data_IF_874488894492
#
_entry.id   IF_874488894492
#
_cell.length_a   1.000
_cell.length_b   1.000
_cell.length_c   1.000
_cell.angle_alpha   90.00
_cell.angle_beta   90.00
_cell.angle_gamma   90.00
#
_symmetry.space_group_name_H-M   'P 1'
#
loop_
_entity.id
_entity.type
_entity.pdbx_description
1 polymer ?
#
# COMPACT_ATOMS: atom_id res chain seq x y z
N UNK A 1 10.41 15.07 2.90
CA UNK A 1 10.93 14.76 1.76
C UNK A 1 11.36 13.24 2.34
N UNK A 2 10.59 12.79 3.62
CA UNK A 2 11.08 11.52 4.43
C UNK A 2 9.19 11.10 4.38
N UNK A 3 8.46 10.94 4.30
CA UNK A 3 7.48 10.45 3.81
C UNK A 3 7.82 9.36 3.47
N UNK A 4 7.29 7.98 3.92
CA UNK A 4 6.92 6.55 3.39
C UNK A 4 8.25 5.58 3.52
N UNK A 5 9.49 5.77 3.26
CA UNK A 5 10.44 5.45 2.99
C UNK A 5 10.87 4.32 3.88
N UNK A 6 9.83 4.22 5.00
CA UNK A 6 10.67 3.35 5.96
C UNK A 6 9.52 1.94 6.50
N UNK A 7 8.49 1.75 5.35
CA UNK A 7 7.76 0.32 6.46
C UNK A 7 7.25 -0.77 5.04
N UNK A 8 7.71 -0.04 3.69
CA UNK A 8 7.77 -1.26 2.77
C UNK A 8 8.40 0.01 1.29
N UNK A 9 9.79 -0.30 1.22
CA UNK A 9 9.65 0.23 0.17
C UNK A 9 10.08 -0.95 -0.89
N UNK A 10 8.68 -0.60 -1.47
CA UNK A 10 8.62 -1.29 -2.88
C UNK A 10 9.00 -0.42 -4.25
N UNK A 11 10.26 -0.42 -4.05
CA UNK A 11 10.40 0.77 -5.00
C UNK A 11 10.26 -0.01 -6.36
N UNK A 12 10.04 0.76 -7.88
CA UNK A 12 9.93 0.01 -8.98
C UNK A 12 11.00 -0.66 -9.99
N UNK A 13 12.27 -0.54 -8.97
CA UNK A 13 13.26 -1.62 -9.48
C UNK A 13 13.38 -2.82 -8.84
N UNK A 14 12.12 -3.69 -7.94
CA UNK A 14 12.03 -4.34 -7.80
C UNK A 14 10.77 -5.18 -8.66
N UNK A 15 10.06 -4.28 -9.56
CA UNK A 15 9.88 -4.96 -11.26
C UNK A 15 11.07 -4.70 -12.05
N UNK A 16 11.42 -5.79 -12.63
CA UNK A 16 12.58 -5.39 -13.25
C UNK A 16 12.38 -4.52 -14.00
N UNK A 17 13.25 -3.72 -14.44
CA UNK A 17 13.30 -2.22 -14.89
C UNK A 17 12.91 -2.64 -16.50
N UNK A 18 12.01 -1.55 -17.38
CA UNK A 18 11.12 -1.69 -18.05
C UNK A 18 12.08 -2.08 -19.50
N UNK A 19 13.09 -2.03 -19.89
CA UNK A 19 14.26 -2.24 -20.34
C UNK A 19 14.38 -3.75 -20.31
N UNK A 20 14.41 -4.23 -19.38
CA UNK A 20 14.50 -6.48 -19.08
C UNK A 20 13.47 -6.78 -19.63
N UNK A 21 12.35 -6.17 -18.89
CA UNK A 21 10.90 -6.38 -19.79
C UNK A 21 10.13 -6.68 -21.50
N UNK A 22 11.02 -5.09 -22.35
CA UNK A 22 10.51 -4.67 -23.12
C UNK A 22 11.71 -5.74 -23.96
N UNK A 23 13.02 -5.93 -23.72
CA UNK A 23 14.05 -6.98 -23.84
C UNK A 23 13.18 -8.42 -24.15
N UNK A 24 12.67 -8.54 -22.96
CA UNK A 24 11.77 -10.06 -22.84
C UNK A 24 10.71 -10.27 -24.45
N UNK A 25 9.92 -9.02 -24.09
CA UNK A 25 9.00 -8.81 -24.68
C UNK A 25 9.76 -8.90 -26.37
N UNK A 26 10.38 -7.81 -26.72
CA UNK A 26 11.28 -7.70 -28.54
C UNK A 26 11.83 -9.53 -28.41
N UNK A 27 12.66 -10.51 -28.00
CA UNK A 27 12.68 -11.52 -27.92
C UNK A 27 11.42 -12.45 -28.37
N UNK A 28 10.53 -12.05 -27.16
CA UNK A 28 9.03 -13.20 -27.23
C UNK A 28 9.04 -12.92 -28.94
N UNK A 29 8.62 -11.93 -29.38
CA UNK A 29 8.12 -11.35 -30.79
C UNK A 29 9.27 -11.64 -31.63
N UNK A 30 10.52 -11.88 -31.72
CA UNK A 30 11.18 -12.18 -32.67
C UNK A 30 11.07 -13.71 -32.82
N UNK A 31 11.32 -14.02 -31.29
CA UNK A 31 11.35 -15.52 -31.65
C UNK A 31 9.65 -16.30 -32.24
N UNK A 32 8.36 -15.43 -31.54
CA UNK A 32 7.50 -16.19 -32.19
C UNK A 32 6.97 -15.50 -33.45
N UNK A 33 7.84 -14.14 -34.15
CA UNK A 33 7.06 -13.42 -34.73
C UNK A 33 7.95 -14.38 -36.48
N UNK A 34 8.96 -14.71 -36.00
CA UNK A 34 10.20 -15.49 -37.09
C UNK A 34 9.69 -17.05 -37.48
N UNK A 35 8.92 -17.16 -36.11
CA UNK A 35 8.78 -19.16 -36.04
C UNK A 35 7.10 -19.29 -36.42
N UNK A 36 6.43 -17.91 -36.39
CA UNK A 36 4.81 -17.76 -36.83
C UNK A 36 4.97 -18.02 -38.34
N UNK A 37 5.82 -17.37 -39.21
CA UNK A 37 5.58 -16.92 -40.47
C UNK A 37 6.28 -18.32 -41.23
N UNK A 38 7.32 -18.74 -41.02
CA UNK A 38 7.87 -20.16 -41.13
C UNK A 38 7.25 -21.28 -40.97
N UNK A 39 6.17 -21.39 -40.06
CA UNK A 39 5.53 -22.46 -39.70
C UNK A 39 3.95 -22.35 -40.11
N UNK A 40 3.52 -21.21 -40.54
CA UNK A 40 2.07 -20.99 -40.82
C UNK A 40 1.62 -22.36 -42.21
N UNK A 41 2.51 -22.94 -42.66
CA UNK A 41 1.69 -23.47 -43.40
C UNK A 41 1.56 -25.29 -43.08
N UNK A 42 2.11 -25.13 -41.54
CA UNK A 42 2.24 -26.76 -41.15
C UNK A 42 1.16 -27.39 -39.76
N UNK A 43 0.75 -25.87 -38.80
CA UNK A 43 -0.03 -26.03 -37.73
C UNK A 43 -1.47 -25.93 -38.33
N UNK A 44 -2.46 -26.96 -38.53
CA UNK A 44 -4.09 -26.60 -39.06
C UNK A 44 -4.51 -25.84 -37.62
N UNK A 45 -4.13 -24.66 -37.58
CA UNK A 45 -4.82 -23.11 -36.92
C UNK A 45 -6.09 -23.42 -37.62
N UNK A 46 -6.95 -24.65 -37.99
CA UNK A 46 -8.08 -24.33 -38.85
C UNK A 46 -8.86 -22.99 -38.01
N UNK A 47 -9.02 -21.46 -39.16
CA UNK A 47 -9.75 -20.94 -38.83
C UNK A 47 -10.94 -20.58 -39.37
N UNK A 48 -11.36 -22.02 -38.52
CA UNK A 48 -12.94 -22.22 -38.72
C UNK A 48 -13.58 -21.58 -37.95
N UNK A 49 -14.02 -20.31 -38.38
CA UNK A 49 -15.00 -19.45 -37.67
C UNK A 49 -16.48 -20.40 -36.91
N UNK A 50 -16.13 -21.32 -37.41
CA UNK A 50 -17.98 -21.87 -37.32
C UNK A 50 -17.13 -22.80 -35.88
N UNK A 51 -16.20 -23.41 -35.70
CA UNK A 51 -15.55 -24.13 -34.36
C UNK A 51 -15.67 -23.03 -33.42
N UNK A 52 -14.82 -21.95 -33.84
CA UNK A 52 -14.75 -20.94 -32.91
C UNK A 52 -16.35 -20.37 -32.39
N UNK A 53 -17.02 -20.28 -33.44
CA UNK A 53 -18.68 -19.62 -32.76
C UNK A 53 -19.06 -20.66 -31.87
N UNK A 54 -19.44 -21.87 -32.46
CA UNK A 54 -19.42 -23.59 -31.37
C UNK A 54 -19.14 -23.30 -30.36
N UNK A 55 -17.64 -23.13 -29.69
CA UNK A 55 -17.03 -22.97 -28.37
C UNK A 55 -17.26 -21.59 -27.60
N UNK A 56 -17.84 -20.80 -28.29
CA UNK A 56 -18.36 -19.42 -27.46
C UNK A 56 -19.54 -19.64 -27.58
N UNK A 57 -20.35 -20.17 -28.22
CA UNK A 57 -21.95 -20.19 -27.54
C UNK A 57 -21.94 -21.74 -26.49
N UNK A 58 -21.27 -23.11 -26.66
CA UNK A 58 -20.98 -23.90 -25.49
C UNK A 58 -20.57 -23.23 -24.35
N UNK A 59 -19.66 -22.02 -24.14
CA UNK A 59 -19.25 -21.30 -23.15
C UNK A 59 -20.25 -20.80 -22.24
N UNK A 60 -21.02 -20.04 -23.29
CA UNK A 60 -21.95 -18.76 -22.84
C UNK A 60 -23.18 -19.99 -22.68
N UNK A 61 -23.63 -20.35 -23.07
CA UNK A 61 -24.65 -21.31 -22.49
C UNK A 61 -24.60 -22.10 -21.48
N UNK A 62 -23.57 -22.98 -21.29
CA UNK A 62 -22.89 -24.27 -20.67
C UNK A 62 -22.41 -23.04 -18.94
N UNK A 63 -21.79 -22.30 -18.98
CA UNK A 63 -21.32 -21.74 -18.07
C UNK A 63 -21.49 -19.89 -17.85
N UNK A 64 -22.85 -19.46 -17.97
CA UNK A 64 -23.22 -18.34 -18.00
C UNK A 64 -22.88 -16.72 -16.83
N UNK A 65 -22.56 -17.74 -15.71
CA UNK A 65 -22.01 -16.81 -14.99
C UNK A 65 -20.55 -16.76 -14.91
N UNK A 66 -19.78 -17.78 -16.10
CA UNK A 66 -18.42 -17.55 -15.81
C UNK A 66 -18.03 -15.86 -16.26
N UNK A 67 -16.95 -15.55 -15.68
CA UNK A 67 -16.27 -14.45 -16.44
C UNK A 67 -15.96 -14.63 -18.08
N UNK A 68 -15.64 -15.70 -18.37
CA UNK A 68 -15.47 -16.23 -19.61
C UNK A 68 -16.40 -15.78 -20.66
N UNK A 69 -17.94 -16.41 -20.21
CA UNK A 69 -18.95 -16.16 -20.98
C UNK A 69 -19.55 -14.93 -20.89
N UNK A 70 -18.74 -13.71 -19.95
CA UNK A 70 -19.24 -12.58 -19.57
C UNK A 70 -18.75 -11.60 -20.73
N UNK A 71 -17.10 -12.08 -20.77
CA UNK A 71 -16.11 -11.50 -21.75
C UNK A 71 -16.46 -11.75 -22.87
N UNK A 72 -16.86 -13.16 -23.02
CA UNK A 72 -17.46 -13.69 -24.38
C UNK A 72 -18.45 -12.72 -25.02
N UNK A 73 -19.76 -12.72 -24.32
CA UNK A 73 -20.43 -11.93 -24.55
C UNK A 73 -20.88 -10.24 -24.37
N UNK A 74 -19.76 -9.75 -24.03
CA UNK A 74 -19.51 -8.21 -24.48
C UNK A 74 -18.60 -7.72 -25.33
N UNK A 75 -18.04 -8.73 -26.27
CA UNK A 75 -17.34 -8.80 -27.16
C UNK A 75 -17.85 -7.57 -28.42
N UNK A 76 -19.23 -7.27 -28.32
CA UNK A 76 -19.73 -6.37 -28.82
C UNK A 76 -19.92 -5.04 -28.78
N UNK A 77 -19.75 -4.59 -27.41
CA UNK A 77 -20.09 -3.48 -27.02
C UNK A 77 -18.11 -2.77 -27.00
N UNK A 78 -17.90 -2.16 -27.59
CA UNK A 78 -17.18 -1.28 -27.44
C UNK A 78 -17.20 0.07 -26.12
N UNK A 79 -17.63 -0.83 -24.93
CA UNK A 79 -17.57 -0.18 -23.41
C UNK A 79 -16.19 0.09 -22.73
N UNK A 80 -15.52 1.10 -23.57
CA UNK A 80 -14.30 1.35 -22.91
C UNK A 80 -14.16 1.91 -20.65
N UNK A 81 -15.47 0.88 -20.29
CA UNK A 81 -15.41 1.20 -18.91
C UNK A 81 -15.74 0.01 -18.58
N UNK A 82 -15.61 -0.74 -18.69
CA UNK A 82 -15.38 -2.27 -18.22
C UNK A 82 -14.80 -2.13 -17.18
N UNK A 83 -14.68 -2.70 -15.80
CA UNK A 83 -13.55 -2.91 -15.13
C UNK A 83 -12.77 -3.97 -15.57
N UNK A 84 -11.39 -3.86 -15.84
CA UNK A 84 -10.90 -4.95 -16.33
C UNK A 84 -9.96 -5.27 -14.92
N UNK A 85 -9.54 -6.34 -14.28
CA UNK A 85 -9.06 -6.93 -13.09
C UNK A 85 -8.03 -6.08 -13.22
N UNK A 86 -7.07 -5.63 -14.21
CA UNK A 86 -5.82 -4.81 -14.22
C UNK A 86 -6.46 -3.30 -14.33
N UNK A 87 -7.29 -2.83 -14.42
CA UNK A 87 -7.77 -1.40 -14.09
C UNK A 87 -8.34 -1.40 -12.87
N UNK A 88 -8.81 -2.37 -12.23
CA UNK A 88 -8.90 -2.34 -10.97
C UNK A 88 -7.97 -2.32 -9.77
N UNK A 89 -7.06 -3.56 -10.37
CA UNK A 89 -5.75 -3.12 -9.64
C UNK A 89 -4.94 -2.07 -9.40
N UNK A 90 -4.89 -0.98 -10.59
CA UNK A 90 -4.06 -0.48 -11.01
C UNK A 90 -4.56 1.22 -9.95
N UNK A 91 -5.87 0.99 -9.81
CA UNK A 91 -7.46 2.04 -9.30
C UNK A 91 -6.59 2.13 -7.77
N UNK A 92 -6.38 0.45 -7.75
CA UNK A 92 -6.47 0.34 -5.98
C UNK A 92 -4.64 0.71 -5.48
N UNK A 93 -3.56 0.28 -6.53
CA UNK A 93 -2.42 0.80 -6.43
C UNK A 93 -2.26 1.59 -6.33
N UNK A 94 -3.15 2.81 -7.05
CA UNK A 94 -2.97 4.65 -6.43
C UNK A 94 -3.50 4.77 -5.32
N UNK A 95 -4.63 4.13 -4.74
CA UNK A 95 -5.38 4.35 -3.50
C UNK A 95 -4.53 4.01 -2.25
N UNK A 96 -3.52 3.19 -2.74
CA UNK A 96 -2.33 3.25 -1.68
C UNK A 96 -0.73 3.79 -2.08
N UNK A 97 -1.06 4.32 -2.44
CA UNK A 97 0.08 5.42 -2.80
C UNK A 97 -0.67 6.60 -2.29
N UNK A 98 -1.74 6.71 -2.30
CA UNK A 98 -2.20 8.38 -1.74
C UNK A 98 -2.54 7.83 0.09
N UNK A 99 -1.94 6.67 0.49
CA UNK A 99 -2.20 6.10 1.69
C UNK A 99 -3.89 6.14 2.51
N UNK A 100 -4.65 5.77 1.39
CA UNK A 100 -6.31 5.94 1.27
C UNK A 100 -6.46 4.22 1.97
N UNK A 101 -5.72 4.00 3.36
CA UNK A 101 -5.68 2.08 3.45
C UNK A 101 -7.13 1.75 4.22
N UNK A 102 -7.91 2.11 4.87
CA UNK A 102 -8.61 1.76 5.29
C UNK A 102 -10.10 1.70 4.14
N UNK A 103 -10.28 2.79 2.98
CA UNK A 103 -10.96 2.45 2.18
C UNK A 103 -10.50 1.61 1.24
N UNK A 104 -9.21 1.21 0.77
CA UNK A 104 -8.79 0.67 0.11
C UNK A 104 -9.05 -1.17 0.52
N UNK A 105 -8.43 -1.13 1.92
CA UNK A 105 -8.84 -2.33 2.47
C UNK A 105 -9.90 -3.02 2.20
N UNK A 106 -11.55 -2.10 2.43
CA UNK A 106 -12.68 -2.54 2.10
C UNK A 106 -13.03 -2.83 0.41
N UNK A 107 -12.29 -2.08 -0.35
CA UNK A 107 -12.31 -2.04 -1.71
C UNK A 107 -11.48 -3.59 -2.08
N UNK A 108 -10.32 -3.67 -1.53
CA UNK A 108 -9.65 -5.00 -2.22
C UNK A 108 -10.25 -6.13 -1.29
N UNK A 109 -11.50 -6.65 -0.37
CA UNK A 109 -12.12 -7.54 0.41
C UNK A 109 -13.31 -8.10 -0.64
N UNK A 110 -13.73 -6.31 -1.44
CA UNK A 110 -14.84 -6.51 -2.66
C UNK A 110 -14.35 -7.38 -3.73
N UNK A 111 -12.80 -7.04 -3.97
CA UNK A 111 -12.85 -7.49 -5.15
C UNK A 111 -12.02 -8.79 -5.24
N UNK A 112 -11.30 -9.02 -4.18
CA UNK A 112 -10.89 -10.19 -4.20
C UNK A 112 -12.17 -11.61 -3.91
N UNK A 113 -13.26 -11.50 -3.63
CA UNK A 113 -14.81 -12.21 -3.63
C UNK A 113 -14.64 -12.05 -5.13
N UNK A 114 -15.33 -10.52 -5.83
CA UNK A 114 -15.62 -10.56 -7.57
C UNK A 114 -14.54 -11.58 -8.50
N UNK A 115 -13.03 -11.11 -7.93
CA UNK A 115 -11.89 -11.85 -9.04
C UNK A 115 -11.73 -13.45 -8.70
N UNK A 116 -12.35 -13.91 -7.86
CA UNK A 116 -12.52 -15.28 -7.36
C UNK A 116 -11.99 -16.10 -8.51
N UNK A 117 -10.90 -16.91 -8.75
CA UNK A 117 -10.36 -17.92 -9.84
C UNK A 117 -10.02 -17.06 -10.78
N UNK A 118 -9.53 -15.74 -10.70
CA UNK A 118 -8.84 -15.41 -11.38
C UNK A 118 -7.16 -14.80 -11.80
N UNK A 119 -6.68 -14.52 -12.57
CA UNK A 119 -5.43 -14.27 -12.31
C UNK A 119 -4.33 -13.12 -11.88
N UNK A 120 -5.47 -12.14 -11.56
CA UNK A 120 -5.24 -11.06 -11.00
C UNK A 120 -5.50 -11.31 -9.42
N UNK A 121 -5.74 -12.29 -8.70
CA UNK A 121 -6.04 -12.38 -6.99
C UNK A 121 -5.10 -12.69 -6.73
N UNK A 122 -3.94 -13.34 -6.77
CA UNK A 122 -2.35 -12.97 -5.59
C UNK A 122 -2.19 -11.52 -6.11
N UNK A 123 -2.13 -11.08 -6.80
CA UNK A 123 -1.92 -9.49 -6.87
C UNK A 123 -2.98 -8.89 -5.68
N UNK A 124 -3.85 -9.05 -5.93
CA UNK A 124 -4.62 -8.31 -4.96
C UNK A 124 -4.61 -8.61 -3.37
N UNK A 125 -4.51 -9.83 -3.18
CA UNK A 125 -4.21 -10.57 -1.81
C UNK A 125 -2.86 -9.96 -1.25
N UNK A 126 -1.86 -9.36 -2.26
CA UNK A 126 -0.63 -9.41 -1.92
C UNK A 126 -0.67 -7.62 -1.40
N UNK A 127 -1.38 -6.90 -2.39
CA UNK A 127 -1.90 -5.33 -1.67
C UNK A 127 -2.38 -5.53 -0.52
N UNK A 128 -3.56 -6.28 -0.62
CA UNK A 128 -4.63 -6.85 0.92
C UNK A 128 -3.41 -6.83 1.77
N UNK A 129 -2.64 -7.67 1.68
CA UNK A 129 -1.35 -8.11 3.28
C UNK A 129 -0.90 -6.67 3.35
N UNK A 130 -0.43 -6.41 1.82
CA UNK A 130 0.72 -4.80 2.32
C UNK A 130 -0.31 -3.42 3.22
N UNK A 131 -1.52 -3.38 2.84
CA UNK A 131 -2.62 -2.75 3.47
C UNK A 131 -3.06 -2.93 5.00
N UNK A 132 -3.31 -4.08 4.68
CA UNK A 132 -3.02 -4.89 6.58
C UNK A 132 -2.21 -4.34 6.92
N UNK A 133 -0.45 -4.62 6.80
CA UNK A 133 0.79 -4.40 7.44
C UNK A 133 0.65 -2.74 7.65
N UNK A 134 0.34 -2.03 6.80
CA UNK A 134 -0.22 -0.55 7.35
C UNK A 134 -1.30 0.46 8.41
N UNK A 135 -2.04 -1.03 8.31
CA UNK A 135 -3.19 -0.59 9.35
C UNK A 135 -2.81 -1.11 10.74
N UNK A 136 -2.54 -2.45 10.80
CA UNK A 136 -2.23 -3.28 12.04
C UNK A 136 -0.96 -3.75 12.16
N UNK A 137 0.27 -3.34 11.29
CA UNK A 137 1.66 -3.54 12.13
C UNK A 137 1.88 -5.21 11.34
N UNK A 138 3.17 -5.54 11.77
CA UNK A 138 4.09 -6.46 11.23
C UNK A 138 3.46 -7.84 11.69
N UNK A 139 2.39 -8.24 12.69
CA UNK A 139 1.95 -9.50 13.25
C UNK A 139 1.26 -9.49 12.23
N UNK A 140 0.28 -8.73 11.89
CA UNK A 140 -1.28 -9.30 10.89
C UNK A 140 -0.17 -9.24 9.80
N UNK A 141 0.59 -8.31 9.20
CA UNK A 141 1.08 -8.59 8.00
C UNK A 141 1.67 -10.03 8.07
N UNK A 142 2.33 -10.31 8.90
CA UNK A 142 3.06 -11.72 8.47
C UNK A 142 1.95 -13.06 8.55
N UNK A 143 1.16 -12.92 9.16
CA UNK A 143 0.11 -14.15 8.92
C UNK A 143 -1.07 -13.96 7.38
N UNK A 144 -0.95 -12.57 7.22
CA UNK A 144 -1.09 -12.45 5.79
C UNK A 144 -0.09 -12.56 4.30
N UNK A 145 0.89 -12.15 4.63
CA UNK A 145 2.21 -12.76 3.78
C UNK A 145 2.05 -14.39 4.12
N UNK A 146 1.89 -15.41 4.99
CA UNK A 146 1.82 -16.75 5.39
C UNK A 146 0.69 -17.41 4.43
N UNK A 147 -0.62 -16.48 4.05
CA UNK A 147 -2.04 -16.92 3.74
C UNK A 147 -1.03 -17.03 2.47
N UNK A 148 -0.74 -15.81 1.73
CA UNK A 148 -0.47 -15.52 0.31
C UNK A 148 0.40 -16.55 -0.25
N UNK A 149 1.50 -16.66 0.59
CA UNK A 149 2.19 -17.94 0.03
C UNK A 149 2.22 -18.87 0.44
N UNK A 150 1.42 -19.71 0.59
CA UNK A 150 0.69 -21.08 0.92
C UNK A 150 -0.63 -21.31 -0.27
N UNK A 151 -1.31 -20.03 -0.75
CA UNK A 151 -2.51 -20.04 -1.44
C UNK A 151 -1.73 -19.79 -2.73
N UNK A 152 -0.95 -19.38 -3.23
CA UNK A 152 -0.33 -18.96 -4.50
C UNK A 152 1.24 -19.32 -4.28
N UNK A 153 1.12 -20.42 -3.89
CA UNK A 153 2.97 -20.67 -3.94
C UNK A 153 4.04 -20.53 -5.74
N UNK A 154 2.74 -20.95 -6.79
CA UNK A 154 4.04 -20.81 -8.05
C UNK A 154 3.76 -19.43 -8.66
N UNK A 155 2.75 -18.41 -8.23
CA UNK A 155 3.15 -16.99 -8.75
C UNK A 155 4.23 -16.07 -8.03
N UNK A 156 4.26 -15.23 -8.74
CA UNK A 156 5.46 -14.20 -8.45
C UNK A 156 4.83 -13.55 -6.79
N UNK A 157 3.96 -13.24 -6.86
CA UNK A 157 3.39 -12.67 -5.57
C UNK A 157 3.61 -13.68 -4.18
N UNK A 158 3.39 -14.99 -4.85
CA UNK A 158 3.45 -16.11 -3.64
C UNK A 158 4.80 -16.45 -3.33
N UNK A 159 5.91 -16.17 -3.96
CA UNK A 159 7.79 -16.49 -4.01
C UNK A 159 7.66 -15.21 -3.60
N UNK A 160 6.95 -13.80 -3.86
CA UNK A 160 7.81 -12.49 -3.21
C UNK A 160 7.10 -12.65 -1.40
N UNK A 161 6.00 -13.08 -1.10
CA UNK A 161 5.89 -13.24 0.15
C UNK A 161 6.39 -14.44 0.92
N UNK A 162 6.57 -15.25 0.74
CA UNK A 162 8.16 -15.86 1.09
C UNK A 162 9.51 -15.79 1.30
N UNK A 163 9.45 -14.65 0.29
CA UNK A 163 10.77 -13.63 0.53
C UNK A 163 11.10 -12.80 1.23
N UNK A 164 9.73 -12.23 1.32
CA UNK A 164 9.56 -11.06 2.74
C UNK A 164 8.90 -11.99 4.15
N UNK A 165 8.94 -12.98 4.25
CA UNK A 165 9.23 -13.98 5.26
C UNK A 165 9.79 -14.08 5.69
N UNK A 166 10.99 -14.47 5.00
CA UNK A 166 12.18 -15.02 5.19
C UNK A 166 13.22 -14.03 5.61
N UNK A 167 12.97 -13.02 4.90
CA UNK A 167 14.09 -11.84 4.78
C UNK A 167 13.78 -10.70 5.77
N UNK A 168 12.70 -10.35 5.75
CA UNK A 168 12.02 -8.81 5.58
C UNK A 168 11.19 -9.02 7.29
N UNK A 169 10.16 -9.60 7.47
CA UNK A 169 9.63 -10.38 8.90
C UNK A 169 10.16 -9.72 10.10
N UNK A 170 11.39 -11.05 9.78
CA UNK A 170 12.18 -11.31 11.02
C UNK A 170 13.09 -10.00 11.57
N UNK A 171 13.56 -9.34 10.77
CA UNK A 171 14.14 -7.71 10.79
C UNK A 171 13.07 -7.22 12.07
N UNK A 172 12.16 -6.83 11.06
CA UNK A 172 11.17 -5.67 11.53
C UNK A 172 10.03 -6.67 12.91
N UNK A 173 10.41 -7.49 13.44
CA UNK A 173 9.64 -8.31 14.73
C UNK A 173 10.97 -7.89 15.73
N UNK A 174 12.10 -7.89 14.96
CA UNK A 174 13.37 -7.56 16.32
C UNK A 174 13.83 -6.01 16.67
N UNK A 175 13.11 -5.22 15.59
CA UNK A 175 13.04 -4.30 16.46
C UNK A 175 12.53 -3.56 17.66
N UNK A 176 12.80 -2.57 18.84
CA UNK A 176 12.45 -2.44 19.67
C UNK A 176 12.50 -1.00 20.27
N UNK A 177 12.46 -0.42 21.20
CA UNK A 177 12.04 0.42 21.91
C UNK A 177 13.50 1.15 22.22
N UNK A 178 14.11 2.09 21.81
CA UNK A 178 15.60 2.74 22.65
C UNK A 178 15.68 4.05 22.98
N UNK A 179 16.44 3.66 23.93
CA UNK A 179 17.11 5.31 24.96
C UNK A 179 17.57 6.20 24.11
N UNK A 180 18.18 5.93 22.90
CA UNK A 180 19.23 6.68 22.18
C UNK A 180 18.19 7.04 21.36
N UNK A 181 18.12 8.36 21.22
CA UNK A 181 17.49 9.38 20.00
C UNK A 181 18.22 10.48 19.31
N UNK A 182 18.45 10.46 17.80
CA UNK A 182 18.99 11.28 17.36
C UNK A 182 18.40 12.50 16.63
N UNK A 183 17.05 12.10 17.11
CA UNK A 183 15.81 13.55 16.57
C UNK A 183 14.38 12.77 16.53
N UNK A 184 13.56 13.95 17.00
CA UNK A 184 12.77 13.75 18.10
C UNK A 184 11.44 13.70 16.95
N UNK A 185 9.92 13.80 17.77
CA UNK A 185 8.83 14.00 16.67
C UNK A 185 7.61 14.80 17.67
N UNK A 186 7.23 15.48 17.07
CA UNK A 186 5.68 16.33 18.29
C UNK A 186 4.18 14.95 17.52
N UNK A 187 3.79 14.29 17.98
CA UNK A 187 2.20 13.46 17.68
C UNK A 187 1.21 13.98 18.42
N UNK A 188 0.39 14.88 17.26
CA UNK A 188 -0.83 14.51 17.80
C UNK A 188 -2.17 13.93 17.45
N UNK A 189 -2.87 13.26 18.19
CA UNK A 189 -3.99 12.23 17.63
C UNK A 189 -5.07 13.07 17.03
N UNK A 190 -5.56 12.70 15.61
CA UNK A 190 -6.22 13.23 14.93
C UNK A 190 -7.40 12.52 14.50
N UNK A 191 -8.72 12.77 13.59
CA UNK A 191 -9.39 11.85 12.96
C UNK A 191 -8.57 11.90 11.47
N UNK A 192 -9.82 11.82 10.52
CA UNK A 192 -9.77 11.57 9.54
C UNK A 192 -8.98 12.94 8.26
N UNK A 193 -8.53 13.20 7.18
CA UNK A 193 -7.57 14.56 6.79
C UNK A 193 -9.02 15.31 6.40
N UNK A 194 -10.25 15.14 6.04
CA UNK A 194 -11.08 15.85 6.11
C UNK A 194 -11.98 16.37 7.74
N UNK A 195 -11.72 15.81 8.42
CA UNK A 195 -12.31 16.34 9.75
C UNK A 195 -11.68 17.63 10.30
N UNK A 196 -12.74 18.76 10.45
CA UNK A 196 -12.87 20.17 10.90
C UNK A 196 -11.31 20.30 11.75
N UNK A 197 -11.77 19.33 12.85
CA UNK A 197 -10.73 19.60 14.13
C UNK A 197 -9.17 19.13 13.65
N UNK A 198 -9.23 17.75 12.31
CA UNK A 198 -7.75 17.88 11.77
C UNK A 198 -7.48 18.79 10.90
N UNK A 199 -8.06 19.84 10.65
CA UNK A 199 -7.71 20.99 9.69
C UNK A 199 -7.14 21.93 10.34
N UNK A 200 -8.27 22.15 11.18
CA UNK A 200 -7.45 23.44 12.58
C UNK A 200 -6.08 23.24 12.90
N UNK A 201 -5.93 21.64 13.57
CA UNK A 201 -4.75 21.72 13.85
C UNK A 201 -3.51 21.36 13.15
N UNK A 202 -3.81 21.20 11.64
CA UNK A 202 -2.68 20.93 10.51
C UNK A 202 -1.85 22.61 10.20
N UNK A 203 -3.25 23.76 10.38
CA UNK A 203 -2.94 25.43 9.63
C UNK A 203 -2.16 25.41 11.04
N UNK A 204 -2.85 25.60 12.05
CA UNK A 204 -1.85 25.71 13.51
C UNK A 204 -0.50 25.18 13.36
N UNK A 205 -0.17 24.01 12.88
CA UNK A 205 1.63 23.60 12.71
C UNK A 205 1.96 24.49 11.52
N UNK A 206 1.12 24.21 10.23
CA UNK A 206 1.54 24.92 9.51
C UNK A 206 2.01 26.58 9.71
N UNK A 207 1.37 27.18 10.23
CA UNK A 207 0.97 28.59 10.64
C UNK A 207 2.69 28.81 11.60
N UNK A 208 2.42 27.79 12.59
CA UNK A 208 3.84 28.02 13.55
C UNK A 208 5.08 27.76 12.76
N UNK A 209 5.21 26.83 12.00
CA UNK A 209 6.39 26.69 10.80
C UNK A 209 6.72 27.85 10.19
N UNK A 210 5.99 28.22 9.49
CA UNK A 210 6.23 29.77 8.61
C UNK A 210 6.29 30.82 9.36
N UNK A 211 5.38 31.30 9.99
CA UNK A 211 5.94 32.68 11.26
C UNK A 211 6.98 32.56 11.93
N UNK A 212 7.07 31.28 12.73
CA UNK A 212 8.36 31.27 13.33
C UNK A 212 9.79 30.75 12.72
N UNK A 213 9.68 30.78 10.99
CA UNK A 213 10.94 30.79 10.56
C UNK A 213 11.61 29.56 10.20
N UNK A 214 11.07 28.89 11.37
CA UNK A 214 11.70 27.29 11.27
C UNK A 214 12.46 26.42 10.65
N UNK A 215 13.56 27.09 10.16
CA UNK A 215 13.95 25.71 8.97
C UNK A 215 14.52 24.74 9.07
N UNK A 216 14.04 23.69 7.71
CA UNK A 216 14.37 22.50 7.85
C UNK A 216 12.85 21.33 9.12
N UNK A 217 12.21 22.33 9.01
CA UNK A 217 11.20 21.27 9.66
C UNK A 217 9.64 21.08 9.23
N UNK A 218 9.49 20.35 8.99
CA UNK A 218 7.82 19.78 8.20
C UNK A 218 7.22 18.94 8.94
N UNK A 219 6.07 18.88 8.84
CA UNK A 219 4.94 18.10 9.28
C UNK A 219 4.29 17.14 8.73
N UNK A 220 3.68 15.96 8.42
CA UNK A 220 2.83 15.12 8.02
C UNK A 220 1.72 14.60 8.86
N UNK A 221 0.35 14.30 7.76
CA UNK A 221 -0.19 13.71 8.55
C UNK A 221 -0.35 12.17 8.23
N UNK A 222 0.38 11.21 9.00
CA UNK A 222 0.39 9.97 9.15
C UNK A 222 -1.29 9.28 9.65
N UNK A 223 -1.20 7.83 8.92
CA UNK A 223 -2.27 6.81 9.48
C UNK A 223 -1.41 6.07 9.85
N UNK A 224 -2.23 5.78 11.54
CA UNK A 224 -1.29 4.85 12.25
C UNK A 224 -2.32 3.69 12.12
N UNK A 225 -3.77 3.57 12.73
CA UNK A 225 -4.50 2.34 12.28
C UNK A 225 -6.02 2.72 11.66
N UNK A 226 -6.74 1.85 11.66
CA UNK A 226 -7.62 1.95 10.36
C UNK A 226 -8.72 3.03 11.59
N UNK A 227 -8.48 3.58 12.56
CA UNK A 227 -8.93 4.51 13.83
C UNK A 227 -8.44 5.46 14.00
N UNK A 228 -7.24 5.36 14.42
CA UNK A 228 -6.15 6.43 14.71
C UNK A 228 -5.33 6.80 13.78
N UNK A 229 -5.24 8.71 13.43
CA UNK A 229 -4.41 9.14 12.75
C UNK A 229 -3.43 10.10 13.82
N UNK A 230 -2.24 10.32 13.02
CA UNK A 230 -1.44 11.66 13.52
C UNK A 230 -1.07 12.22 12.90
N UNK A 231 -1.14 13.58 13.34
CA UNK A 231 -0.45 14.74 12.63
C UNK A 231 0.97 15.21 13.18
N UNK A 232 2.02 14.96 12.92
CA UNK A 232 3.12 14.51 13.03
C UNK A 232 4.36 15.73 12.66
N UNK A 233 4.66 16.48 13.83
CA UNK A 233 5.93 17.40 13.50
C UNK A 233 7.26 16.87 13.90
N UNK A 234 8.14 17.13 12.73
CA UNK A 234 9.45 16.64 11.95
C UNK A 234 10.54 16.91 13.15
N UNK A 235 11.65 16.27 12.64
CA UNK A 235 12.89 17.03 12.56
C UNK A 235 13.29 17.96 14.06
N UNK A 236 12.89 17.72 15.24
CA UNK A 236 12.75 18.41 16.23
C UNK A 236 14.62 17.41 17.09
N UNK A 237 15.00 18.42 17.37
CA UNK A 237 16.56 18.37 17.96
C UNK A 237 17.13 17.76 19.11
N UNK A 238 15.89 17.32 20.52
CA UNK A 238 15.75 16.81 21.61
C UNK A 238 14.15 16.49 22.30
N UNK A 239 14.39 16.13 23.12
CA UNK A 239 12.90 16.12 24.13
C UNK A 239 12.85 17.25 24.27
N UNK A 240 13.64 17.68 25.22
CA UNK A 240 13.70 19.43 26.39
C UNK A 240 12.76 20.25 25.13
N UNK A 241 13.48 20.34 23.42
CA UNK A 241 13.38 21.14 22.82
C UNK A 241 11.67 20.77 22.26
N UNK A 242 11.47 19.74 22.62
CA UNK A 242 9.88 19.52 22.48
C UNK A 242 9.17 19.66 22.66
N UNK A 243 9.33 20.13 24.55
CA UNK A 243 8.58 20.28 25.44
C UNK A 243 8.52 21.89 25.25
N UNK A 244 9.65 22.62 24.84
CA UNK A 244 9.72 24.25 24.79
C UNK A 244 8.80 24.55 23.45
N UNK A 245 8.62 23.51 22.33
CA UNK A 245 8.25 24.16 21.18
C UNK A 245 6.38 24.11 21.77
N UNK A 246 5.99 22.88 22.48
CA UNK A 246 4.58 22.72 23.02
C UNK A 246 4.33 24.15 23.89
N UNK A 247 4.97 24.38 25.09
CA UNK A 247 5.22 25.36 25.92
C UNK A 247 4.70 26.59 25.12
N UNK A 248 5.12 26.82 24.28
CA UNK A 248 5.34 27.90 22.98
C UNK A 248 4.25 28.54 22.92
N UNK A 249 3.30 27.22 22.15
CA UNK A 249 2.28 26.71 21.20
C UNK A 249 1.23 26.90 21.86
N UNK A 250 1.27 26.65 23.75
CA UNK A 250 -0.17 26.97 24.30
C UNK A 250 0.13 28.13 24.95
N UNK A 251 1.14 28.88 24.64
CA UNK A 251 1.15 30.13 25.43
C UNK A 251 1.00 31.73 24.31
N UNK A 252 0.94 30.69 23.34
CA UNK A 252 0.24 31.84 22.08
C UNK A 252 -1.02 31.33 21.51
N UNK A 253 -2.23 31.91 21.46
CA UNK A 253 -3.47 31.69 21.27
C UNK A 253 -3.58 31.02 19.89
N UNK A 254 -2.68 31.46 18.59
CA UNK A 254 -2.83 31.69 17.55
C UNK A 254 -2.46 30.03 17.31
N UNK A 255 -1.54 29.44 18.11
CA UNK A 255 -0.72 28.39 18.10
C UNK A 255 -1.53 27.44 18.57
N UNK A 256 -2.01 27.65 19.57
CA UNK A 256 -3.17 26.58 20.79
C UNK A 256 -3.57 25.62 20.44
N UNK A 257 -2.70 24.08 20.55
CA UNK A 257 -3.63 22.84 20.08
C UNK A 257 -4.29 22.01 21.45
N UNK A 258 -5.35 22.26 21.19
CA UNK A 258 -6.21 21.56 22.57
C UNK A 258 -5.64 19.81 23.06
N UNK A 259 -5.81 19.30 21.84
CA UNK A 259 -5.13 17.82 21.71
C UNK A 259 -4.09 17.75 22.76
N UNK A 260 -3.79 16.79 23.48
CA UNK A 260 -2.58 16.05 24.31
C UNK A 260 -1.49 15.76 22.97
N UNK A 261 -0.43 16.35 23.34
CA UNK A 261 1.10 16.25 22.40
C UNK A 261 1.91 14.86 23.02
N UNK A 262 2.02 14.14 21.95
CA UNK A 262 2.93 12.68 22.08
C UNK A 262 4.44 13.69 21.87
N UNK A 263 5.57 13.18 22.41
CA UNK A 263 6.55 13.54 22.46
C UNK A 263 7.21 11.89 22.39
N UNK A 264 8.35 11.60 21.41
CA UNK A 264 8.56 10.51 20.75
C UNK A 264 9.78 10.48 20.00
N UNK A 265 10.70 9.71 20.01
CA UNK A 265 12.63 9.85 19.05
C UNK A 265 11.88 8.92 17.73
N UNK A 266 12.42 9.96 16.96
CA UNK A 266 12.36 9.44 15.53
C UNK A 266 12.39 7.82 15.35
N UNK A 267 13.14 7.15 16.15
CA UNK A 267 13.25 5.77 15.70
C UNK A 267 12.26 4.92 16.85
N UNK A 268 11.83 5.35 17.80
CA UNK A 268 10.54 4.67 18.57
C UNK A 268 9.28 5.17 17.88
N UNK A 269 8.89 6.14 16.92
CA UNK A 269 8.19 6.49 16.51
C UNK A 269 8.12 5.16 15.12
N UNK A 270 8.98 5.18 14.25
CA UNK A 270 9.15 3.69 13.45
C UNK A 270 8.49 2.52 14.73
N UNK A 271 9.22 2.29 15.91
CA UNK A 271 8.44 1.03 16.24
C UNK A 271 7.24 1.01 16.26
N UNK A 272 6.59 2.04 17.09
CA UNK A 272 4.90 1.99 17.35
C UNK A 272 4.26 2.05 15.60
N UNK A 273 4.94 2.67 14.53
CA UNK A 273 4.48 2.41 13.23
C UNK A 273 4.54 1.33 12.68
N UNK A 274 5.61 -0.15 12.97
CA UNK A 274 5.67 -1.40 12.29
C UNK A 274 5.10 -2.45 13.61
N UNK A 275 4.95 -1.87 15.18
CA UNK A 275 4.11 -2.85 16.14
C UNK A 275 2.88 -3.09 16.17
N UNK A 276 2.64 -1.32 15.89
CA UNK A 276 1.07 -0.77 16.97
C UNK A 276 1.14 -1.03 18.02
N UNK A 277 2.10 -0.81 18.94
CA UNK A 277 2.18 -0.80 20.20
C UNK A 277 2.45 0.45 20.83
N UNK A 278 1.80 1.95 20.70
CA UNK A 278 1.70 2.83 21.50
C UNK A 278 1.52 3.04 22.60
N UNK A 279 0.83 1.98 23.08
CA UNK A 279 0.16 2.18 24.49
C UNK A 279 0.99 1.75 25.45
N UNK A 280 1.80 0.57 25.09
CA UNK A 280 2.88 -0.29 25.53
C UNK A 280 4.15 1.18 25.64
N UNK A 281 4.26 2.07 24.45
CA UNK A 281 5.30 3.15 24.45
C UNK A 281 4.81 4.09 25.53
N UNK A 282 3.66 4.75 26.00
CA UNK A 282 3.33 5.45 26.61
C UNK A 282 3.12 4.97 27.90
N UNK A 283 3.07 3.77 28.25
CA UNK A 283 2.86 3.12 28.97
C UNK A 283 4.69 3.07 30.09
N UNK A 284 5.23 2.81 29.39
CA UNK A 284 7.20 2.94 29.46
C UNK A 284 7.77 4.11 29.82
N UNK A 285 6.85 5.02 29.69
CA UNK A 285 7.48 6.82 29.99
C UNK A 285 6.96 7.01 31.12
N UNK A 286 5.88 6.44 32.10
CA UNK A 286 5.14 7.00 33.15
C UNK A 286 5.67 6.22 33.99
N UNK A 287 6.63 4.99 34.26
CA UNK A 287 7.63 4.56 35.45
C UNK A 287 9.09 5.58 35.12
#
# INVERSE_FOLDING_TARGET
YWKSHFLFNLEPSMFGTIPEFNQSLDMFKTMWGQGAAAQAGQFPFTTDASKAAAMKNRIVSQYPSSRYAQIISNTDTNNSNAETPEKTYNQFYELFKKEQFVFLLEKLNTAIIQFSGDEILPKLELLRANTQAKLFGVVVYKKALEEVAQQYPNTDEGKQAKDLLSNQIPSLEKIDFTTTAKSWKILFKVGVQSDPLTKEIEEKIKKFIEEEKIEKRSYSYDVYTDKENFLVFHNIKSEAYANDIINYMKANKQYTITQPAIIISSDNYKVIQIKKNLEIYLASKKQ
#
